data_IF_643120355696
#
_entry.id   IF_643120355696
#
_cell.length_a   1.000
_cell.length_b   1.000
_cell.length_c   1.000
_cell.angle_alpha   90.00
_cell.angle_beta   90.00
_cell.angle_gamma   90.00
#
_symmetry.space_group_name_H-M   'P 1'
#
loop_
_entity.id
_entity.type
_entity.pdbx_description
1 polymer ?
#
# COMPACT_ATOMS: atom_id res chain seq x y z
N UNK A 1 -16.12 2.26 -20.62
CA UNK A 1 -14.76 3.19 -20.49
C UNK A 1 -13.89 2.55 -19.70
N UNK A 2 -12.62 2.28 -19.72
CA UNK A 2 -11.54 1.11 -18.87
C UNK A 2 -11.54 2.48 -17.82
N UNK A 3 -11.33 1.57 -16.58
CA UNK A 3 -11.32 2.07 -15.15
C UNK A 3 -9.79 2.36 -15.08
N UNK A 4 -9.28 3.16 -14.48
CA UNK A 4 -8.15 3.78 -14.66
C UNK A 4 -7.75 3.98 -12.98
N UNK A 5 -6.63 3.59 -12.72
CA UNK A 5 -6.61 3.83 -11.17
C UNK A 5 -4.94 4.63 -10.88
N UNK A 6 -4.86 5.74 -10.21
CA UNK A 6 -3.87 6.40 -10.00
C UNK A 6 -3.21 6.25 -8.30
N UNK A 7 -2.64 6.17 -8.09
CA UNK A 7 -1.14 5.45 -6.67
C UNK A 7 -0.18 5.98 -6.27
N UNK A 8 0.69 5.30 -5.70
CA UNK A 8 1.94 5.28 -5.65
C UNK A 8 2.77 3.61 -5.36
N UNK A 9 3.63 3.78 -5.41
CA UNK A 9 4.63 2.57 -4.65
C UNK A 9 4.90 2.82 -3.33
N UNK A 10 4.16 2.12 -2.34
CA UNK A 10 4.34 2.31 -1.06
C UNK A 10 3.73 3.47 -0.72
N UNK A 11 3.10 3.35 0.59
CA UNK A 11 2.39 4.37 1.47
C UNK A 11 3.21 5.04 2.64
N UNK A 12 4.07 4.19 3.12
CA UNK A 12 4.65 4.42 4.35
C UNK A 12 6.10 5.05 4.74
N UNK A 13 6.13 5.97 4.26
CA UNK A 13 7.79 6.91 4.09
C UNK A 13 7.71 7.78 5.35
N UNK A 14 9.15 7.75 5.99
CA UNK A 14 8.78 9.23 6.90
C UNK A 14 8.87 10.40 6.18
N UNK A 15 9.40 10.58 5.27
CA UNK A 15 9.56 11.87 4.49
C UNK A 15 8.06 12.59 4.14
N UNK A 16 7.10 11.83 4.18
CA UNK A 16 5.52 12.09 3.86
C UNK A 16 5.14 12.49 5.29
N UNK A 17 5.64 12.64 5.98
CA UNK A 17 5.46 13.01 7.79
C UNK A 17 5.42 14.61 7.64
N UNK A 18 4.38 15.21 8.45
CA UNK A 18 4.04 16.35 7.94
C UNK A 18 4.17 17.00 6.52
N UNK A 19 4.04 16.39 5.74
CA UNK A 19 3.77 16.91 4.30
C UNK A 19 2.48 16.36 3.61
N UNK A 20 2.51 14.87 3.66
CA UNK A 20 1.35 14.30 3.33
C UNK A 20 0.40 13.86 4.31
N UNK A 21 1.31 12.79 5.47
CA UNK A 21 0.32 12.95 6.58
C UNK A 21 0.64 13.99 7.80
N UNK A 22 -0.69 14.57 8.14
CA UNK A 22 -0.69 15.46 9.56
C UNK A 22 -0.39 14.66 10.80
N UNK A 23 -0.05 13.30 10.33
CA UNK A 23 -0.02 12.32 12.48
C UNK A 23 0.50 11.53 11.28
N UNK A 24 1.78 10.71 12.41
CA UNK A 24 2.42 9.25 11.94
C UNK A 24 1.15 8.20 12.12
N UNK A 25 0.35 8.39 12.77
CA UNK A 25 -1.04 7.11 13.14
C UNK A 25 -1.94 7.05 11.91
N UNK A 26 -1.66 5.53 11.11
CA UNK A 26 -2.62 5.36 10.84
C UNK A 26 -2.71 5.84 9.46
N UNK A 27 -1.28 6.04 8.43
CA UNK A 27 -0.38 6.02 7.31
C UNK A 27 -1.79 5.78 6.14
N UNK A 28 -1.87 4.48 6.56
CA UNK A 28 -2.68 3.61 5.14
C UNK A 28 -4.37 3.87 5.15
N UNK A 29 -4.51 4.14 6.03
CA UNK A 29 -5.95 4.96 6.43
C UNK A 29 -6.47 6.64 5.77
N UNK A 30 -4.99 7.58 5.93
CA UNK A 30 -5.18 8.79 5.86
C UNK A 30 -4.94 8.21 3.92
N UNK A 31 -3.73 7.89 3.45
CA UNK A 31 -3.73 7.14 1.88
C UNK A 31 -4.99 7.13 1.45
N UNK A 32 -5.81 6.18 1.81
CA UNK A 32 -7.07 5.67 0.72
C UNK A 32 -8.14 6.96 1.14
N UNK A 33 -7.53 8.18 1.89
CA UNK A 33 -8.67 9.05 1.73
C UNK A 33 -8.17 10.48 0.55
N UNK A 34 -7.00 9.91 -0.27
CA UNK A 34 -6.65 10.63 -1.39
C UNK A 34 -6.51 9.46 -2.91
N UNK A 35 -6.26 8.05 -2.50
CA UNK A 35 -5.59 7.32 -3.65
C UNK A 35 -6.86 6.25 -3.52
N UNK A 36 -7.12 5.60 -4.15
CA UNK A 36 -8.00 4.48 -4.69
C UNK A 36 -6.74 3.14 -4.57
N UNK A 37 -5.80 2.88 -5.04
CA UNK A 37 -5.06 2.08 -4.88
C UNK A 37 -3.74 2.24 -4.71
N UNK A 38 -2.72 1.27 -3.97
CA UNK A 38 -1.08 1.54 -4.25
C UNK A 38 -0.75 -0.07 -4.08
N UNK A 39 0.91 0.55 -4.51
CA UNK A 39 1.39 -0.74 -4.37
C UNK A 39 2.35 -1.27 -3.40
N UNK A 40 2.16 -2.08 -2.83
CA UNK A 40 3.26 -3.07 -1.43
C UNK A 40 4.08 -3.10 -1.77
N UNK A 41 5.07 -2.60 -1.79
CA UNK A 41 6.45 -2.69 -2.59
C UNK A 41 7.51 -3.92 -0.94
N UNK A 42 7.05 -3.90 0.26
CA UNK A 42 7.24 -5.28 1.07
C UNK A 42 7.36 -6.49 0.92
N UNK A 43 6.51 -7.12 -0.05
CA UNK A 43 6.48 -8.08 -0.77
C UNK A 43 7.43 -8.58 -1.50
N UNK A 44 8.52 -7.59 -2.14
CA UNK A 44 9.71 -7.98 -2.24
C UNK A 44 10.39 -8.59 -1.71
N UNK A 45 11.03 -8.07 -0.90
CA UNK A 45 11.91 -8.57 0.23
C UNK A 45 11.23 -9.44 1.17
N UNK A 46 9.95 -10.12 1.24
CA UNK A 46 9.23 -11.09 2.18
C UNK A 46 7.55 -11.43 1.82
N UNK A 47 7.33 -12.58 1.53
CA UNK A 47 6.05 -12.89 1.37
C UNK A 47 4.82 -12.26 2.58
N UNK A 48 4.04 -11.40 2.07
CA UNK A 48 3.05 -11.22 2.90
C UNK A 48 2.31 -12.41 4.00
N UNK A 49 2.13 -11.89 5.20
CA UNK A 49 1.80 -13.02 6.19
C UNK A 49 0.00 -12.90 6.00
N UNK A 50 -0.78 -13.78 6.31
CA UNK A 50 -2.12 -13.50 6.32
C UNK A 50 -2.54 -12.86 7.49
N UNK A 51 -2.01 -12.41 8.36
CA UNK A 51 -1.97 -11.40 9.49
C UNK A 51 -2.09 -9.38 8.98
N UNK A 52 -0.89 -9.42 7.85
CA UNK A 52 -0.69 -8.58 7.07
C UNK A 52 -1.75 -8.10 6.26
N UNK A 53 -1.89 -9.44 5.37
CA UNK A 53 -3.27 -9.30 4.66
C UNK A 53 -4.63 -8.67 5.14
N UNK A 54 -4.58 -9.40 6.48
CA UNK A 54 -5.95 -8.75 6.83
C UNK A 54 -6.01 -7.35 7.75
N UNK A 55 -4.86 -7.08 8.03
CA UNK A 55 -4.35 -6.01 8.45
C UNK A 55 -5.14 -4.69 6.93
N UNK A 56 -4.57 -5.22 6.25
CA UNK A 56 -4.67 -4.43 4.82
C UNK A 56 -5.99 -3.28 4.54
N UNK A 57 -6.92 -5.42 4.35
CA UNK A 57 -8.14 -5.13 4.41
C UNK A 57 -9.25 -4.85 5.54
N UNK A 58 -8.73 -4.96 6.59
CA UNK A 58 -9.41 -3.50 7.69
C UNK A 58 -9.07 -2.41 8.24
N UNK A 59 -8.04 -2.02 7.06
CA UNK A 59 -7.47 -0.57 7.14
C UNK A 59 -7.88 0.05 5.65
N UNK A 60 -8.89 -0.81 4.72
CA UNK A 60 -9.00 0.56 3.63
C UNK A 60 -10.12 0.14 3.48
N UNK A 61 -10.96 0.91 2.48
CA UNK A 61 -12.66 1.22 2.09
C UNK A 61 -12.76 -0.18 1.12
N UNK A 62 -13.92 -0.41 0.81
CA UNK A 62 -14.34 -1.30 -0.21
C UNK A 62 -14.01 -1.37 -1.47
N UNK A 63 -13.31 -2.32 -2.33
CA UNK A 63 -13.03 -1.53 -3.56
C UNK A 63 -11.64 -1.19 -3.68
N UNK A 64 -10.72 -0.66 -2.95
CA UNK A 64 -9.46 -0.30 -2.84
C UNK A 64 -8.62 -1.17 -3.49
N UNK A 65 -7.92 -1.20 -4.55
CA UNK A 65 -7.18 -1.92 -5.07
C UNK A 65 -5.59 -2.23 -4.56
N UNK A 66 -5.04 -3.17 -4.07
CA UNK A 66 -3.49 -3.22 -4.23
C UNK A 66 -3.01 -4.35 -5.58
N UNK A 67 -1.59 -3.48 -5.87
CA UNK A 67 -0.96 -4.19 -6.05
C UNK A 67 0.34 -4.57 -5.19
N UNK A 68 0.50 -6.06 -5.95
CA UNK A 68 1.86 -6.62 -4.56
C UNK A 68 3.33 -6.98 -5.63
N UNK A 69 4.55 -5.92 -5.79
CA UNK A 69 5.57 -6.47 -6.15
C UNK A 69 5.80 -8.10 -6.22
N UNK A 70 6.33 -8.66 -7.51
CA UNK A 70 6.89 -9.90 -7.11
C UNK A 70 8.16 -10.38 -6.08
N UNK A 71 7.69 -11.15 -5.31
CA UNK A 71 9.44 -11.51 -4.46
C UNK A 71 11.03 -11.62 -5.16
N UNK A 72 12.00 -10.83 -4.92
CA UNK A 72 13.38 -10.69 -5.35
C UNK A 72 13.50 -12.32 -5.80
N UNK A 73 13.13 -13.29 -4.68
CA UNK A 73 13.42 -14.33 -4.71
C UNK A 73 13.16 -15.23 -6.22
N UNK A 74 11.53 -14.50 -7.09
CA UNK A 74 11.50 -15.13 -8.42
C UNK A 74 12.32 -13.73 -9.49
N UNK A 75 12.60 -12.88 -9.32
CA UNK A 75 12.56 -11.61 -10.10
C UNK A 75 13.97 -11.59 -10.11
N UNK A 76 14.85 -11.52 -8.92
CA UNK A 76 16.45 -11.47 -9.09
C UNK A 76 16.93 -12.55 -8.77
N UNK A 77 16.86 -13.50 -8.52
CA UNK A 77 17.12 -14.90 -8.06
C UNK A 77 17.15 -15.95 -9.61
#
# INVERSE_FOLDING_TARGET
MSRVLIGTSGWSYSDWENVFYKSEKHKLKKYCMVFNTVEIDSTFYSYPSLELVKGLVNSTPEGFVFTAKLPSLITHE
#
